data_IF_365054846035
#
_entry.id   IF_365054846035
#
_cell.length_a   1.000
_cell.length_b   1.000
_cell.length_c   1.000
_cell.angle_alpha   90.00
_cell.angle_beta   90.00
_cell.angle_gamma   90.00
#
_symmetry.space_group_name_H-M   'P 1'
#
loop_
_entity.id
_entity.type
_entity.pdbx_description
1 polymer ?
#
# COMPACT_ATOMS: atom_id res chain seq x y z
N UNK A 1 10.23 -9.76 14.39
CA UNK A 1 9.84 -9.43 13.23
C UNK A 1 11.28 -8.74 12.55
N UNK A 2 12.52 -9.01 12.85
CA UNK A 2 13.54 -8.07 11.85
C UNK A 2 14.33 -9.10 10.58
N UNK A 3 13.87 -9.97 10.49
CA UNK A 3 14.18 -10.85 9.85
C UNK A 3 13.36 -11.68 8.73
N UNK A 4 12.30 -11.67 8.80
CA UNK A 4 11.15 -12.14 8.24
C UNK A 4 10.81 -11.82 6.79
N UNK A 5 11.05 -10.51 6.26
CA UNK A 5 10.35 -10.09 5.21
C UNK A 5 11.34 -10.21 4.38
N UNK A 6 12.57 -10.59 4.28
CA UNK A 6 13.19 -11.37 2.89
C UNK A 6 13.04 -12.73 3.07
N UNK A 7 12.16 -13.06 3.34
CA UNK A 7 12.04 -14.23 4.01
C UNK A 7 10.50 -15.10 2.69
N UNK A 8 9.79 -13.91 2.17
CA UNK A 8 8.39 -14.12 1.26
C UNK A 8 9.09 -14.22 0.20
N UNK A 9 8.62 -15.55 -0.48
CA UNK A 9 8.65 -15.87 -1.48
C UNK A 9 7.89 -15.47 -2.56
N UNK A 10 7.80 -14.01 -2.90
CA UNK A 10 6.90 -13.86 -3.50
C UNK A 10 7.90 -12.87 -3.90
N UNK A 11 8.91 -12.13 -3.41
CA UNK A 11 9.79 -11.13 -3.26
C UNK A 11 10.85 -11.72 -3.89
N UNK A 12 10.99 -13.48 -3.80
CA UNK A 12 12.21 -13.79 -4.63
C UNK A 12 11.97 -14.54 -5.64
N UNK A 13 10.56 -14.75 -6.30
CA UNK A 13 10.30 -15.09 -7.50
C UNK A 13 10.62 -14.52 -8.95
N UNK A 14 11.25 -15.06 -10.01
CA UNK A 14 11.77 -14.76 -11.01
C UNK A 14 10.68 -14.50 -11.90
N UNK A 15 9.51 -15.17 -11.76
CA UNK A 15 8.21 -14.82 -12.74
C UNK A 15 7.94 -13.79 -12.26
N UNK A 16 7.19 -12.30 -12.94
CA UNK A 16 6.52 -11.86 -12.32
C UNK A 16 4.85 -12.28 -12.78
N UNK A 17 4.64 -12.28 -10.97
CA UNK A 17 3.28 -12.73 -10.81
C UNK A 17 2.11 -11.98 -11.26
N UNK A 18 1.17 -12.31 -11.90
CA UNK A 18 -0.25 -11.66 -12.26
C UNK A 18 -1.46 -12.46 -11.61
N UNK A 19 -2.53 -11.26 -12.30
CA UNK A 19 -3.84 -11.35 -11.37
C UNK A 19 -3.63 -11.17 -9.88
N UNK A 20 -4.17 -11.85 -8.53
CA UNK A 20 -4.32 -11.61 -7.17
C UNK A 20 -2.93 -11.67 -6.94
N UNK A 21 -1.88 -12.41 -7.40
CA UNK A 21 -0.59 -12.45 -7.25
C UNK A 21 0.05 -11.48 -7.45
N UNK A 22 0.12 -10.93 -8.17
CA UNK A 22 0.35 -9.08 -8.96
C UNK A 22 0.43 -8.56 -7.34
N UNK A 23 -0.94 -8.30 -7.11
CA UNK A 23 -1.79 -7.08 -5.99
C UNK A 23 -1.30 -7.90 -4.58
N UNK A 24 -0.71 -9.15 -4.72
CA UNK A 24 0.14 -9.44 -2.89
C UNK A 24 1.23 -9.32 -3.30
N UNK A 25 2.16 -9.17 -4.51
CA UNK A 25 3.59 -9.17 -4.50
C UNK A 25 3.41 -7.47 -4.42
N UNK A 26 2.70 -6.38 -4.69
CA UNK A 26 3.21 -5.67 -4.30
C UNK A 26 2.54 -4.85 -2.79
N UNK A 27 1.77 -5.36 -2.11
CA UNK A 27 0.99 -5.35 -1.58
C UNK A 27 2.84 -5.62 -0.20
N UNK A 28 3.49 -6.95 -0.76
CA UNK A 28 4.81 -7.35 0.51
C UNK A 28 5.68 -6.16 0.02
N UNK A 29 5.65 -5.91 -1.38
CA UNK A 29 6.86 -4.61 -1.95
C UNK A 29 6.38 -3.17 -0.60
N UNK A 30 5.21 -2.78 -1.24
CA UNK A 30 5.06 -1.88 0.26
C UNK A 30 5.21 -1.91 1.40
N UNK A 31 5.10 -3.01 2.18
CA UNK A 31 5.54 -3.34 3.76
C UNK A 31 7.42 -3.49 3.67
N UNK A 32 7.59 -4.34 2.47
CA UNK A 32 9.58 -3.75 2.86
C UNK A 32 10.03 -2.68 2.24
N UNK A 33 9.43 -1.70 1.60
CA UNK A 33 9.61 -0.32 1.68
C UNK A 33 9.69 0.67 2.85
N UNK A 34 8.53 0.04 3.63
CA UNK A 34 8.29 0.86 4.81
C UNK A 34 9.17 0.09 5.79
N UNK A 35 9.74 -1.22 5.94
CA UNK A 35 10.70 -1.49 6.46
C UNK A 35 12.09 -1.02 6.46
N UNK A 36 12.49 -0.93 5.14
CA UNK A 36 13.43 -0.56 5.04
C UNK A 36 14.02 1.19 4.97
N UNK A 37 12.97 1.49 5.13
CA UNK A 37 12.32 3.38 5.70
C UNK A 37 13.33 3.28 6.91
N UNK A 38 12.19 2.39 8.02
CA UNK A 38 12.32 2.30 9.11
C UNK A 38 14.05 1.86 9.84
N UNK A 39 14.83 0.89 8.78
CA UNK A 39 15.82 0.58 8.92
C UNK A 39 17.41 1.09 8.83
N UNK A 40 16.95 1.99 7.66
CA UNK A 40 17.83 2.98 7.24
C UNK A 40 17.56 4.60 7.16
N UNK A 41 16.66 5.01 7.62
CA UNK A 41 15.98 6.52 7.45
C UNK A 41 15.66 7.01 5.85
N UNK A 42 16.20 5.86 5.13
CA UNK A 42 16.28 6.55 4.05
C UNK A 42 15.12 6.98 3.15
N UNK A 43 15.10 8.20 2.86
CA UNK A 43 13.59 8.59 1.99
C UNK A 43 12.94 8.17 0.77
N UNK A 44 14.05 7.51 0.49
CA UNK A 44 13.97 6.97 -1.16
C UNK A 44 12.83 6.03 -0.86
N UNK A 45 13.06 5.18 0.36
CA UNK A 45 12.02 4.58 0.37
C UNK A 45 10.85 4.56 0.27
N UNK A 46 10.45 5.79 1.03
CA UNK A 46 8.98 6.31 0.99
C UNK A 46 8.44 6.57 0.17
N UNK A 47 9.20 7.13 -1.31
CA UNK A 47 9.02 7.11 -2.68
C UNK A 47 8.04 5.82 -3.70
N UNK A 48 9.32 4.98 -3.12
CA UNK A 48 9.27 3.63 -3.58
C UNK A 48 8.02 3.08 -3.40
N UNK A 49 7.51 3.25 -2.05
CA UNK A 49 6.13 2.39 -1.30
C UNK A 49 5.19 3.48 -2.03
N UNK A 50 5.35 4.57 -2.27
CA UNK A 50 4.15 5.27 -2.74
C UNK A 50 3.80 5.03 -4.03
N UNK A 51 5.14 4.71 -4.95
CA UNK A 51 4.71 4.29 -6.31
C UNK A 51 4.30 3.33 -6.48
N UNK A 52 4.47 1.95 -5.87
CA UNK A 52 4.25 0.73 -5.58
C UNK A 52 2.52 0.76 -5.49
N UNK A 53 2.30 1.59 -4.56
CA UNK A 53 0.77 1.68 -4.47
C UNK A 53 -0.50 2.42 -5.15
N UNK A 54 0.39 3.38 -6.16
CA UNK A 54 -0.30 3.67 -7.32
C UNK A 54 -0.47 2.39 -8.55
N UNK A 55 0.69 1.77 -8.41
CA UNK A 55 1.21 1.09 -9.64
C UNK A 55 -0.61 0.25 -9.42
N UNK A 56 -0.21 -0.28 -8.14
CA UNK A 56 -1.38 -1.13 -7.57
C UNK A 56 -2.98 -0.68 -7.78
N UNK A 57 -2.92 0.12 -7.90
CA UNK A 57 -4.58 0.83 -7.66
C UNK A 57 -4.69 0.92 -9.62
N UNK A 58 -3.89 1.44 -9.88
CA UNK A 58 -3.96 1.61 -11.42
C UNK A 58 -4.87 -0.14 -12.26
N UNK A 59 -3.26 -1.39 -11.50
CA UNK A 59 -4.08 -2.34 -11.85
C UNK A 59 -5.70 -3.07 -11.13
N UNK A 60 -6.12 -2.31 -10.41
CA UNK A 60 -7.62 -2.61 -9.91
C UNK A 60 -8.46 -1.72 -10.83
N UNK A 61 -7.74 -0.75 -11.65
CA UNK A 61 -8.59 0.42 -12.18
C UNK A 61 -8.90 -0.18 -13.58
N UNK A 62 -8.06 -0.71 -14.39
CA UNK A 62 -7.90 -2.04 -15.03
C UNK A 62 -8.59 -3.51 -15.15
N UNK A 63 -8.07 -3.94 -14.22
CA UNK A 63 -9.19 -5.24 -13.86
C UNK A 63 -10.61 -5.01 -13.68
N UNK A 64 -10.79 -3.97 -12.61
CA UNK A 64 -12.66 -3.95 -12.48
C UNK A 64 -13.46 -3.72 -13.36
N UNK A 65 -12.81 -2.67 -14.05
CA UNK A 65 -13.34 -2.27 -15.28
C UNK A 65 -14.63 -1.41 -15.14
N UNK A 66 -14.59 -1.44 -13.46
CA UNK A 66 -15.82 -0.11 -12.82
C UNK A 66 -16.14 0.85 -13.07
N UNK A 67 -15.40 1.70 -13.93
CA UNK A 67 -15.55 2.90 -13.89
C UNK A 67 -15.27 3.71 -12.81
N UNK A 68 -14.13 3.31 -11.69
CA UNK A 68 -13.91 3.82 -10.31
C UNK A 68 -12.44 4.16 -10.88
N UNK A 69 -12.10 5.35 -10.08
CA UNK A 69 -10.70 6.30 -10.45
C UNK A 69 -9.35 5.85 -8.94
N UNK A 70 -9.60 4.43 -8.83
CA UNK A 70 -8.91 3.80 -7.80
C UNK A 70 -7.42 4.57 -7.55
N UNK A 71 -6.96 4.81 -8.87
CA UNK A 71 -5.49 5.49 -9.05
C UNK A 71 -5.76 6.78 -8.18
N UNK A 72 -6.41 7.91 -8.54
CA UNK A 72 -6.81 8.79 -7.83
C UNK A 72 -7.18 8.79 -6.28
N UNK A 73 -8.18 8.16 -6.45
CA UNK A 73 -8.50 8.07 -4.72
C UNK A 73 -6.85 7.72 -3.60
N UNK A 74 -6.11 6.81 -3.87
CA UNK A 74 -5.20 6.61 -3.63
C UNK A 74 -4.20 7.60 -3.93
N UNK A 75 -4.28 8.43 -4.85
CA UNK A 75 -3.73 9.68 -4.66
C UNK A 75 -3.67 10.60 -3.87
N UNK A 76 -5.33 10.89 -3.71
CA UNK A 76 -5.79 12.15 -2.78
C UNK A 76 -5.39 11.19 -1.39
N UNK A 77 -5.43 10.21 -1.29
CA UNK A 77 -5.17 9.35 0.18
C UNK A 77 -3.72 9.91 0.60
N UNK A 78 -2.72 9.64 0.00
CA UNK A 78 -1.40 9.86 0.21
C UNK A 78 -1.33 11.07 0.42
N UNK A 79 -1.86 12.04 -0.51
CA UNK A 79 -1.91 13.38 -0.13
C UNK A 79 -2.77 13.75 1.40
N UNK A 80 -3.75 13.19 1.46
CA UNK A 80 -4.28 13.65 2.61
C UNK A 80 -3.55 13.06 3.93
N UNK A 81 -2.96 12.26 4.19
CA UNK A 81 -2.26 11.64 5.11
C UNK A 81 -0.54 12.67 5.53
N UNK A 82 0.22 12.61 4.00
CA UNK A 82 0.90 13.74 4.11
C UNK A 82 0.58 15.09 4.29
N UNK A 83 -0.37 15.91 4.30
CA UNK A 83 -0.46 17.23 4.83
C UNK A 83 -1.17 16.66 6.48
N UNK A 84 -1.77 15.69 6.75
CA UNK A 84 -1.87 15.32 8.06
C UNK A 84 -0.65 15.47 9.01
N UNK A 85 -0.01 14.26 8.22
CA UNK A 85 1.59 14.23 9.13
C UNK A 85 2.40 15.31 8.98
N UNK A 86 2.31 16.25 8.28
CA UNK A 86 2.99 17.18 8.28
C UNK A 86 3.11 18.66 8.67
N UNK A 87 2.05 18.62 9.57
CA UNK A 87 1.42 19.70 9.86
C UNK A 87 1.89 20.02 11.76
N UNK A 88 2.96 18.62 11.78
CA UNK A 88 3.22 19.35 13.53
C UNK A 88 4.55 18.29 13.78
N UNK A 89 5.73 19.19 14.20
CA UNK A 89 6.96 18.34 14.68
C UNK A 89 7.26 17.31 15.33
N UNK A 90 6.32 17.04 16.10
CA UNK A 90 6.06 15.64 16.63
C UNK A 90 4.86 15.19 16.40
N UNK A 91 4.80 13.75 15.64
CA UNK A 91 3.76 12.66 15.24
C UNK A 91 3.08 12.07 16.62
N UNK A 92 2.38 12.67 17.38
CA UNK A 92 2.22 12.24 18.77
C UNK A 92 1.39 10.81 17.85
N UNK A 93 1.02 9.76 19.22
CA UNK A 93 0.57 8.42 19.33
C UNK A 93 -0.85 7.67 18.90
N UNK A 94 -1.70 9.02 19.29
CA UNK A 94 -3.08 9.25 18.95
C UNK A 94 -3.05 9.47 17.34
N UNK A 95 -2.52 10.30 16.77
CA UNK A 95 -2.42 10.87 15.41
C UNK A 95 -2.15 9.79 14.51
N UNK A 96 -0.96 8.69 14.92
CA UNK A 96 -0.59 7.51 14.26
C UNK A 96 -1.87 6.74 14.31
N UNK A 97 -2.10 6.00 15.72
CA UNK A 97 -3.78 5.34 15.74
C UNK A 97 -4.73 5.19 15.45
N UNK A 98 -4.89 6.88 14.78
CA UNK A 98 -6.15 6.94 14.05
C UNK A 98 -6.06 7.18 12.43
N UNK A 99 -4.82 7.46 11.95
CA UNK A 99 -4.13 7.11 10.69
C UNK A 99 -4.51 5.55 10.28
N UNK A 100 -3.58 4.33 11.04
CA UNK A 100 -4.25 2.96 11.32
C UNK A 100 -5.25 2.87 11.12
N UNK A 101 -5.97 3.16 11.80
CA UNK A 101 -7.41 2.78 12.13
C UNK A 101 -8.29 2.82 11.04
N UNK A 102 -8.14 4.56 10.81
CA UNK A 102 -9.00 4.38 9.01
C UNK A 102 -8.24 3.56 7.83
N UNK A 103 -7.07 3.75 7.86
CA UNK A 103 -6.31 2.73 6.90
C UNK A 103 -6.79 1.04 6.70
N UNK A 104 -7.04 0.49 8.16
CA UNK A 104 -8.04 -0.51 8.72
C UNK A 104 -9.03 -0.65 7.96
N UNK A 105 -9.99 0.56 7.86
CA UNK A 105 -11.18 0.52 7.54
C UNK A 105 -11.42 0.60 5.88
N UNK A 106 -10.59 1.33 5.50
CA UNK A 106 -10.63 1.47 3.91
C UNK A 106 -10.06 0.33 3.59
N UNK A 107 -9.02 -0.52 4.00
CA UNK A 107 -8.38 -1.84 3.57
C UNK A 107 -9.54 -2.87 3.28
N UNK A 108 -10.53 -2.78 4.79
CA UNK A 108 -11.28 -4.03 4.40
C UNK A 108 -12.97 -3.51 3.34
N UNK A 109 -12.67 -2.32 3.59
CA UNK A 109 -13.90 -1.81 2.18
C UNK A 109 -13.49 -2.32 0.89
N UNK A 110 -11.73 -2.42 0.58
CA UNK A 110 -11.21 -2.28 -1.10
C UNK A 110 -10.95 -3.98 -1.24
N UNK A 111 -11.16 -5.04 -0.14
CA UNK A 111 -10.89 -6.35 -0.19
C UNK A 111 -12.38 -6.82 -0.15
N UNK A 112 -13.47 -6.01 0.66
CA UNK A 112 -14.91 -7.03 0.10
C UNK A 112 -15.26 -6.25 -1.63
N UNK A 113 -14.80 -5.18 -1.53
CA UNK A 113 -14.85 -4.82 -3.22
C UNK A 113 -14.36 -5.86 -4.41
N UNK A 114 -13.38 -6.14 -3.64
CA UNK A 114 -12.36 -7.24 -4.64
C UNK A 114 -13.05 -8.60 -5.14
N UNK A 115 -14.14 -9.07 -3.77
CA UNK A 115 -14.76 -9.90 -3.58
C UNK A 115 -15.68 -9.84 -4.53
N UNK A 116 -16.69 -8.98 -4.57
CA UNK A 116 -17.79 -8.65 -5.28
C UNK A 116 -17.57 -8.80 -7.06
N UNK A 117 -16.78 -8.20 -7.31
CA UNK A 117 -15.69 -8.37 -9.05
C UNK A 117 -15.11 -9.18 -9.20
N UNK A 118 -15.07 -10.43 -8.18
CA UNK A 118 -15.23 -11.99 -9.15
C UNK A 118 -13.70 -12.18 -8.67
N UNK A 119 -12.56 -10.83 -8.14
CA UNK A 119 -11.27 -11.49 -8.12
C UNK A 119 -11.19 -12.44 -6.37
N UNK A 120 -10.82 -14.25 -7.29
CA UNK A 120 -10.77 -14.71 -5.88
C UNK A 120 -9.48 -15.23 -5.44
#
# INVERSE_FOLDING_TARGET
MRQQIYEFPELASEEEPSGVGAYISDALSALYYAYSYMATGDTSWVSYCSAVLMDSAHFLDEASNSGRATKQSELAEQLKYLDLLSVDTSVDASSVARVRDEARTEARQRVDLLKTIGFR
#
